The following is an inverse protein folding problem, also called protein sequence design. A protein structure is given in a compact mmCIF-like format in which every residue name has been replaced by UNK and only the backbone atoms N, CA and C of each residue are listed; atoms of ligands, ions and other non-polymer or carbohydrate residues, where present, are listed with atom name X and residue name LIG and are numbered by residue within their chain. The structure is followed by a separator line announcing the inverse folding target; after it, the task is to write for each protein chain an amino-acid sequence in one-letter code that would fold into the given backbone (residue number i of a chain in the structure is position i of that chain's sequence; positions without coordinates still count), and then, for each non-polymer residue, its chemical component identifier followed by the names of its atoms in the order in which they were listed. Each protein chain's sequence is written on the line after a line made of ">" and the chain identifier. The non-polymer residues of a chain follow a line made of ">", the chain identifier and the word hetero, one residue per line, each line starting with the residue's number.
data_IF_186325018466
#
_entry.id   IF_186325018466
#
_cell.length_a   1.000
_cell.length_b   1.000
_cell.length_c   1.000
_cell.angle_alpha   90.00
_cell.angle_beta   90.00
_cell.angle_gamma   90.00
#
_symmetry.space_group_name_H-M   'P 1'
#
loop_
_entity.id
_entity.type
_entity.pdbx_description
1 polymer ?
#
# COMPACT_ATOMS: atom_id res chain seq x y z
N UNK A 1 -15.89 -4.62 4.00
CA UNK A 1 -15.09 -5.25 4.85
C UNK A 1 -14.42 -6.65 4.25
N UNK A 2 -13.69 -6.60 5.27
CA UNK A 2 -12.54 -7.81 4.85
C UNK A 2 -13.00 -9.16 5.44
N UNK A 3 -14.54 -9.81 5.27
CA UNK A 3 -15.09 -10.69 5.49
C UNK A 3 -14.21 -11.57 6.09
N UNK A 4 -14.04 -12.19 7.12
CA UNK A 4 -13.11 -13.53 6.83
C UNK A 4 -11.98 -13.59 7.53
N UNK A 5 -11.36 -12.16 7.21
CA UNK A 5 -9.88 -11.83 7.59
C UNK A 5 -9.92 -11.43 9.03
N UNK A 6 -9.04 -11.82 9.68
CA UNK A 6 -9.04 -11.68 11.14
C UNK A 6 -7.04 -10.91 10.87
N UNK A 7 -7.01 -9.42 11.79
CA UNK A 7 -5.53 -9.04 11.73
C UNK A 7 -4.28 -10.38 12.63
N UNK A 8 -3.39 -9.94 12.14
CA UNK A 8 -2.29 -11.20 13.14
C UNK A 8 -2.51 -9.90 14.94
N UNK A 9 -2.23 -11.48 15.84
CA UNK A 9 -1.77 -10.22 16.61
C UNK A 9 -0.74 -9.54 16.91
N UNK A 10 0.06 -8.40 16.79
CA UNK A 10 0.72 -7.57 16.36
C UNK A 10 1.22 -7.13 17.61
N UNK A 11 2.48 -7.43 17.93
CA UNK A 11 3.35 -6.77 19.06
C UNK A 11 3.91 -5.06 18.75
N UNK A 12 3.01 -4.09 19.65
CA UNK A 12 4.03 -3.01 19.38
C UNK A 12 4.68 -2.87 20.17
N UNK A 13 6.26 -3.01 20.28
CA UNK A 13 6.86 -2.71 20.72
C UNK A 13 7.00 -1.43 21.73
N UNK A 14 7.78 -1.23 22.91
CA UNK A 14 7.87 0.21 23.88
C UNK A 14 9.35 0.57 23.74
N UNK A 15 9.37 1.46 22.46
CA UNK A 15 10.55 2.15 22.52
C UNK A 15 10.80 3.07 23.34
N UNK A 16 11.94 2.94 23.84
CA UNK A 16 12.49 4.40 24.89
C UNK A 16 13.18 5.71 24.22
N UNK A 17 13.50 6.81 24.17
CA UNK A 17 14.29 7.60 24.06
C UNK A 17 15.48 7.38 24.93
N UNK A 18 16.57 8.36 24.16
CA UNK A 18 18.00 8.48 24.89
C UNK A 18 18.13 8.61 26.32
N UNK A 19 16.86 9.47 27.21
CA UNK A 19 16.85 9.37 28.80
C UNK A 19 16.37 8.23 29.27
N UNK A 20 15.88 7.04 28.37
CA UNK A 20 14.93 5.56 28.91
C UNK A 20 13.09 6.34 29.15
N UNK A 21 12.69 6.72 28.37
CA UNK A 21 11.33 7.42 28.66
C UNK A 21 10.86 7.19 27.45
N UNK A 22 9.46 6.09 27.53
CA UNK A 22 8.67 5.61 25.93
C UNK A 22 8.36 6.67 25.47
N UNK A 23 8.88 6.34 23.92
CA UNK A 23 7.98 6.88 22.86
C UNK A 23 6.67 6.52 22.30
N UNK A 24 5.85 7.68 22.47
CA UNK A 24 4.45 7.38 21.66
C UNK A 24 4.79 7.27 20.29
N UNK A 25 5.17 6.70 19.48
CA UNK A 25 5.31 6.74 18.01
C UNK A 25 3.62 7.21 17.27
N UNK A 26 3.76 8.47 16.79
CA UNK A 26 2.54 8.90 16.34
C UNK A 26 1.66 9.92 16.86
N UNK A 27 2.24 10.33 18.32
CA UNK A 27 2.08 11.43 19.05
C UNK A 27 3.26 11.55 19.57
N UNK A 28 4.60 11.92 19.24
CA UNK A 28 5.66 12.43 19.64
C UNK A 28 5.98 13.47 20.16
N UNK A 29 5.06 14.31 19.02
CA UNK A 29 5.63 15.50 18.75
C UNK A 29 4.52 16.56 18.62
N UNK A 30 4.30 17.76 19.94
CA UNK A 30 3.31 18.58 19.78
C UNK A 30 3.35 19.11 19.25
N UNK A 31 4.45 19.94 18.64
CA UNK A 31 4.95 21.04 17.37
C UNK A 31 5.42 20.31 16.42
N UNK A 32 6.15 21.54 15.83
CA UNK A 32 6.81 20.77 14.61
C UNK A 32 8.42 20.23 15.47
N UNK A 33 8.62 18.88 14.54
CA UNK A 33 9.97 17.96 14.76
C UNK A 33 10.90 18.83 14.87
N UNK A 34 12.07 18.75 16.01
CA UNK A 34 13.43 19.22 15.59
C UNK A 34 13.71 18.77 13.95
N UNK A 35 14.43 19.71 12.76
CA UNK A 35 15.23 19.27 12.16
C UNK A 35 15.60 18.39 11.84
N UNK A 36 17.25 17.79 12.75
CA UNK A 36 17.53 16.46 12.96
C UNK A 36 17.10 14.96 12.79
N UNK A 37 15.54 15.13 13.65
CA UNK A 37 14.60 13.96 13.69
C UNK A 37 14.22 14.10 12.10
N UNK A 38 14.55 14.73 10.85
CA UNK A 38 13.95 14.10 9.50
C UNK A 38 14.90 13.55 9.19
N UNK A 39 16.22 12.70 9.61
CA UNK A 39 17.82 12.58 8.95
C UNK A 39 17.44 11.35 10.05
N UNK A 40 17.34 11.11 11.02
CA UNK A 40 17.54 9.96 11.70
C UNK A 40 16.54 8.78 11.89
N UNK A 41 16.35 7.95 12.12
CA UNK A 41 15.72 6.52 11.70
C UNK A 41 16.15 5.23 13.10
N UNK A 42 15.47 6.26 14.64
CA UNK A 42 15.93 5.43 15.55
C UNK A 42 15.49 3.78 15.57
N UNK A 43 14.48 3.37 15.36
CA UNK A 43 14.03 2.42 15.75
C UNK A 43 12.98 1.34 14.33
N UNK A 44 13.95 1.43 13.17
CA UNK A 44 13.54 0.99 11.97
C UNK A 44 12.60 -0.06 11.93
N UNK A 45 12.82 -1.36 12.96
CA UNK A 45 12.08 -2.46 13.23
C UNK A 45 10.63 -1.92 13.69
N UNK A 46 10.79 -1.06 14.00
CA UNK A 46 9.50 -0.71 14.65
C UNK A 46 8.20 -0.96 13.70
N UNK A 47 8.30 -0.69 12.27
CA UNK A 47 7.53 -0.89 11.16
C UNK A 47 7.32 -2.66 10.55
N UNK A 48 8.10 -3.64 11.11
CA UNK A 48 8.05 -4.91 11.52
C UNK A 48 6.73 -5.59 11.02
N UNK A 49 5.33 -5.01 11.97
CA UNK A 49 4.23 -5.18 11.96
C UNK A 49 3.58 -4.77 10.78
N UNK A 50 4.04 -4.05 9.79
CA UNK A 50 3.31 -4.08 8.48
C UNK A 50 3.77 -4.93 7.27
N UNK A 51 4.69 -5.62 7.60
CA UNK A 51 4.73 -7.32 7.09
C UNK A 51 4.19 -8.10 7.36
N UNK A 52 3.95 -8.17 8.43
CA UNK A 52 3.48 -9.31 9.07
C UNK A 52 1.71 -9.35 8.91
N UNK A 53 1.57 -8.26 8.62
CA UNK A 53 -0.26 -7.82 8.29
C UNK A 53 -0.53 -8.10 6.96
N UNK A 54 0.53 -7.63 5.95
CA UNK A 54 0.44 -7.72 4.69
C UNK A 54 0.61 -9.06 4.06
N UNK A 55 1.28 -10.03 5.04
CA UNK A 55 1.77 -11.27 4.44
C UNK A 55 0.09 -12.32 4.56
N UNK A 56 -0.69 -11.52 5.80
CA UNK A 56 -1.47 -12.34 6.43
C UNK A 56 -2.73 -11.71 5.04
N UNK A 57 -2.62 -10.49 5.06
CA UNK A 57 -3.59 -10.13 3.43
C UNK A 57 -3.19 -11.02 2.56
N UNK A 58 -2.27 -11.31 2.09
CA UNK A 58 -1.76 -11.90 0.82
C UNK A 58 -2.36 -13.56 0.64
N UNK A 59 -2.17 -14.05 2.05
CA UNK A 59 -2.60 -14.81 2.11
C UNK A 59 -4.22 -15.43 2.32
N UNK A 60 -4.61 -14.53 2.91
CA UNK A 60 -6.42 -13.96 3.26
C UNK A 60 -7.30 -14.31 1.44
N UNK A 61 -6.42 -13.61 0.78
CA UNK A 61 -6.73 -12.94 -0.47
C UNK A 61 -6.41 -14.09 -1.47
N UNK A 62 -5.58 -15.22 -1.43
CA UNK A 62 -5.53 -16.15 -1.79
C UNK A 62 -6.33 -17.43 -1.87
N UNK A 63 -6.90 -17.17 -0.48
CA UNK A 63 -7.51 -18.13 -0.39
C UNK A 63 -9.20 -18.05 -0.47
N UNK A 64 -9.47 -16.66 -0.33
CA UNK A 64 -10.94 -16.35 -0.20
C UNK A 64 -11.29 -15.99 -1.69
N UNK A 65 -10.20 -15.58 -2.48
CA UNK A 65 -10.46 -15.22 -4.15
C UNK A 65 -10.26 -15.68 -5.06
N UNK A 66 -10.57 -16.19 -6.43
CA UNK A 66 -10.43 -16.69 -7.84
C UNK A 66 -9.20 -15.58 -8.30
N UNK A 67 -8.06 -15.92 -7.84
CA UNK A 67 -6.81 -15.07 -8.28
C UNK A 67 -5.70 -15.93 -8.29
N UNK A 68 -4.97 -15.59 -9.19
CA UNK A 68 -3.77 -16.25 -9.52
C UNK A 68 -2.22 -15.42 -8.50
N UNK A 69 -1.56 -16.70 -8.04
CA UNK A 69 -0.61 -15.69 -7.64
C UNK A 69 0.78 -16.11 -7.91
N UNK A 70 1.54 -15.04 -8.46
CA UNK A 70 2.98 -15.27 -8.97
C UNK A 70 3.89 -14.29 -8.42
N UNK A 71 5.31 -14.94 -8.51
CA UNK A 71 6.28 -14.67 -7.78
C UNK A 71 7.07 -13.63 -8.83
N UNK A 72 7.57 -12.56 -8.83
CA UNK A 72 7.86 -11.28 -10.08
C UNK A 72 8.79 -10.48 -9.41
N UNK A 73 10.24 -11.06 -9.41
CA UNK A 73 11.45 -10.13 -8.83
C UNK A 73 11.34 -8.98 -9.67
N UNK A 74 11.36 -9.05 -10.99
CA UNK A 74 11.14 -7.71 -12.17
C UNK A 74 10.49 -6.54 -11.58
N UNK A 75 9.33 -6.63 -10.64
CA UNK A 75 8.95 -5.63 -9.92
C UNK A 75 9.18 -5.23 -9.52
N UNK A 76 10.12 -5.62 -8.54
CA UNK A 76 10.81 -4.53 -7.48
C UNK A 76 11.55 -3.64 -8.14
N UNK A 77 12.16 -3.68 -9.65
CA UNK A 77 12.72 -2.84 -10.20
C UNK A 77 11.92 -1.99 -10.82
N UNK A 78 10.75 -2.21 -11.48
CA UNK A 78 9.78 -1.60 -12.14
C UNK A 78 9.38 -0.36 -10.86
N UNK A 79 9.54 -0.81 -9.68
CA UNK A 79 8.88 0.18 -8.34
C UNK A 79 10.07 0.94 -7.87
N UNK A 80 11.31 0.72 -8.83
CA UNK A 80 12.37 1.11 -7.98
C UNK A 80 13.00 0.89 -6.98
N UNK A 81 12.66 -0.40 -6.55
CA UNK A 81 13.69 -0.66 -4.89
C UNK A 81 14.57 -1.47 -5.69
N UNK A 82 15.55 -0.92 -4.80
CA UNK A 82 17.19 -1.97 -4.88
C UNK A 82 16.84 -3.48 -4.69
N UNK A 83 17.95 -4.18 -5.48
CA UNK A 83 17.88 -5.70 -5.71
C UNK A 83 17.96 -5.83 -4.16
N UNK A 84 18.87 -5.47 -3.53
CA UNK A 84 19.73 -5.41 -1.76
C UNK A 84 18.94 -5.30 -1.03
N UNK A 85 17.74 -4.39 -1.34
CA UNK A 85 16.99 -4.29 -0.18
C UNK A 85 15.47 -4.73 -0.42
N UNK A 86 15.36 -6.12 -1.74
CA UNK A 86 13.95 -7.03 -2.12
C UNK A 86 14.10 -7.87 -0.83
N UNK A 87 13.28 -8.28 -0.02
CA UNK A 87 12.61 -9.19 0.41
C UNK A 87 12.10 -10.23 -0.36
N UNK A 88 10.85 -9.93 -1.25
CA UNK A 88 9.93 -10.52 -1.87
C UNK A 88 9.01 -9.86 -2.73
N UNK A 89 8.58 -10.49 -3.59
CA UNK A 89 7.89 -8.98 -4.91
C UNK A 89 6.78 -10.39 -5.46
N UNK A 90 5.55 -10.10 -5.21
CA UNK A 90 4.26 -11.05 -5.93
C UNK A 90 3.13 -10.06 -6.29
N UNK A 91 2.83 -10.70 -7.48
CA UNK A 91 1.57 -10.69 -8.41
C UNK A 91 0.13 -11.13 -7.94
N UNK A 92 -0.86 -10.93 -7.64
CA UNK A 92 -1.96 -11.28 -7.65
C UNK A 92 -3.11 -10.62 -8.52
N UNK A 93 -3.07 -11.96 -9.73
CA UNK A 93 -4.45 -11.39 -11.18
C UNK A 93 -5.35 -12.10 -10.43
N UNK A 94 -6.84 -11.42 -10.54
CA UNK A 94 -7.95 -12.00 -10.32
C UNK A 94 -8.28 -12.88 -11.64
N UNK A 95 -9.34 -14.11 -11.77
CA UNK A 95 -9.48 -14.70 -13.13
C UNK A 95 -10.17 -14.27 -13.81
N UNK A 96 -11.07 -12.63 -13.64
CA UNK A 96 -12.12 -11.67 -13.94
C UNK A 96 -11.27 -10.97 -14.64
N UNK A 97 -10.98 -10.24 -15.55
CA UNK A 97 -10.06 -9.54 -16.37
C UNK A 97 -10.69 -8.19 -15.79
N UNK A 98 -11.88 -7.77 -15.63
CA UNK A 98 -12.30 -6.64 -14.79
C UNK A 98 -12.18 -6.14 -13.28
N UNK A 99 -11.61 -7.16 -12.61
CA UNK A 99 -11.40 -7.01 -11.58
C UNK A 99 -10.01 -6.19 -11.48
N UNK A 100 -9.50 -5.10 -10.72
CA UNK A 100 -7.96 -4.58 -10.41
C UNK A 100 -7.00 -6.01 -10.42
N UNK A 101 -5.87 -5.91 -11.11
CA UNK A 101 -4.93 -6.57 -10.22
C UNK A 101 -4.13 -5.95 -9.05
N UNK A 102 -3.53 -6.60 -8.15
CA UNK A 102 -2.58 -6.42 -7.12
C UNK A 102 -1.38 -6.70 -7.20
N UNK A 103 -0.45 -5.51 -6.80
CA UNK A 103 1.06 -6.13 -6.76
C UNK A 103 1.53 -5.52 -5.39
N UNK A 104 2.58 -6.64 -4.82
CA UNK A 104 3.03 -6.12 -2.93
C UNK A 104 4.81 -6.67 -3.42
N UNK A 105 5.26 -5.75 -3.13
CA UNK A 105 6.92 -5.99 -2.85
C UNK A 105 7.68 -5.55 -1.19
N UNK A 106 7.84 -6.36 -0.69
CA UNK A 106 8.47 -6.25 0.75
C UNK A 106 9.87 -5.76 0.62
N UNK A 107 10.60 -4.80 1.38
CA UNK A 107 11.87 -4.61 1.60
C UNK A 107 12.33 -4.86 3.25
N UNK A 108 13.52 -4.97 3.17
CA UNK A 108 14.48 -4.62 4.14
C UNK A 108 14.19 -3.59 5.36
N UNK A 109 14.37 -2.52 4.99
CA UNK A 109 13.78 -1.53 5.76
C UNK A 109 12.11 -1.72 5.75
N UNK A 110 11.48 -1.94 6.46
CA UNK A 110 9.99 -3.08 6.73
C UNK A 110 8.82 -2.03 6.05
N UNK A 111 9.36 -1.64 4.65
CA UNK A 111 8.06 -1.39 4.34
C UNK A 111 7.47 -1.95 3.06
N UNK A 112 6.39 -2.11 2.11
CA UNK A 112 5.28 -2.60 1.33
C UNK A 112 5.37 -1.61 0.18
N UNK A 113 5.60 -1.80 -0.94
CA UNK A 113 5.02 -1.07 -2.31
C UNK A 113 3.79 -1.81 -2.69
N UNK A 114 3.19 -1.12 -3.20
CA UNK A 114 1.54 -1.68 -3.42
C UNK A 114 1.65 -0.83 -4.78
N UNK A 115 1.05 -1.78 -5.63
CA UNK A 115 0.13 -0.92 -6.81
C UNK A 115 -1.57 -1.67 -6.62
N UNK A 116 -2.19 -1.04 -6.97
CA UNK A 116 -3.41 -1.97 -7.41
C UNK A 116 -3.92 -0.87 -8.90
N UNK A 117 -4.59 -1.44 -9.37
CA UNK A 117 -5.25 -2.12 -10.82
C UNK A 117 -4.29 -1.54 -11.66
N UNK A 118 -4.16 -0.47 -12.50
CA UNK A 118 -3.39 0.05 -13.69
C UNK A 118 -2.54 1.21 -12.83
N UNK A 119 -2.85 1.83 -12.43
CA UNK A 119 -1.48 3.01 -12.05
C UNK A 119 -1.50 3.86 -10.41
N UNK A 120 -2.41 2.77 -9.74
CA UNK A 120 -2.46 3.66 -8.31
C UNK A 120 -0.75 2.69 -7.72
N UNK A 121 -0.48 3.69 -7.12
CA UNK A 121 1.07 2.87 -5.98
C UNK A 121 1.36 3.77 -4.55
N UNK A 122 1.43 3.17 -3.85
CA UNK A 122 1.57 3.31 -2.48
C UNK A 122 2.68 2.95 -1.81
N UNK A 123 3.51 3.41 -0.60
CA UNK A 123 5.06 2.74 -0.28
C UNK A 123 4.30 3.02 1.30
N UNK A 124 3.95 1.57 2.10
CA UNK A 124 3.93 2.03 3.37
C UNK A 124 4.76 1.06 4.46
N UNK A 125 5.88 1.54 5.45
CA UNK A 125 5.53 3.56 5.72
C UNK A 125 6.14 4.06 4.34
N UNK A 126 5.82 5.20 3.87
CA UNK A 126 6.71 6.22 2.82
C UNK A 126 7.94 6.89 3.47
N UNK A 127 7.97 6.92 4.25
CA UNK A 127 9.20 7.52 5.22
C UNK A 127 9.22 6.87 6.82
N UNK A 128 10.64 6.50 6.95
CA UNK A 128 11.31 5.79 8.14
C UNK A 128 11.39 6.68 9.24
N UNK A 129 11.57 8.68 8.82
CA UNK A 129 12.32 8.97 9.91
C UNK A 129 11.46 9.18 11.02
N UNK A 130 12.22 9.88 11.90
CA UNK A 130 11.71 9.97 13.63
C UNK A 130 11.03 11.03 13.74
N UNK A 131 11.18 11.87 12.66
CA UNK A 131 10.54 13.40 12.51
C UNK A 131 9.14 13.35 11.63
N UNK A 132 8.81 12.27 10.65
CA UNK A 132 7.53 11.94 10.03
C UNK A 132 6.75 11.08 10.93
N UNK A 133 7.21 10.63 12.06
CA UNK A 133 6.84 9.71 13.41
C UNK A 133 5.61 8.84 13.28
N UNK A 134 5.36 8.35 12.14
CA UNK A 134 4.41 8.05 11.04
C UNK A 134 3.79 6.57 12.39
N UNK A 135 2.31 6.30 12.12
CA UNK A 135 1.68 5.76 13.41
C UNK A 135 1.45 4.41 12.32
N UNK A 136 2.03 3.25 13.15
CA UNK A 136 1.69 1.41 13.02
C UNK A 136 0.59 1.40 12.97
N UNK A 137 -0.17 1.67 14.37
CA UNK A 137 -1.90 1.49 13.89
C UNK A 137 -2.55 1.89 12.57
N UNK A 138 -2.43 2.98 12.35
CA UNK A 138 -2.92 4.05 11.55
C UNK A 138 -2.75 2.99 10.17
N UNK A 139 -1.53 3.39 10.23
CA UNK A 139 -0.90 2.41 8.60
C UNK A 139 -1.55 1.14 8.37
N UNK A 140 -1.76 0.49 9.50
CA UNK A 140 -2.37 -0.88 9.28
C UNK A 140 -3.56 -0.94 8.99
N UNK A 141 -4.19 -0.11 9.14
CA UNK A 141 -5.78 0.53 9.21
C UNK A 141 -5.86 0.77 7.74
N UNK A 142 -5.39 2.02 7.32
CA UNK A 142 -5.03 2.45 5.61
C UNK A 142 -4.61 1.37 4.81
N UNK A 143 -3.91 0.16 5.39
CA UNK A 143 -3.26 -1.00 4.55
C UNK A 143 -4.91 -1.91 4.39
N UNK A 144 -5.42 -1.99 5.36
CA UNK A 144 -6.64 -3.17 5.49
C UNK A 144 -8.11 -2.30 4.20
N UNK A 145 -7.68 -0.86 4.86
CA UNK A 145 -9.20 0.00 4.07
C UNK A 145 -8.68 0.14 2.70
N UNK A 146 -7.67 0.27 2.29
CA UNK A 146 -7.31 0.02 0.31
C UNK A 146 -7.17 -1.30 0.00
N UNK A 147 -6.98 -2.28 0.47
CA UNK A 147 -7.44 -3.60 0.04
C UNK A 147 -9.18 -4.13 0.18
N UNK A 148 -9.42 -3.64 1.28
CA UNK A 148 -10.64 -4.04 1.33
C UNK A 148 -11.74 -3.31 -0.15
N UNK A 149 -10.99 -1.44 -0.55
CA UNK A 149 -11.71 -1.37 -1.62
C UNK A 149 -11.22 -1.74 -3.05
N UNK A 150 -10.05 -2.07 -2.85
CA UNK A 150 -9.93 -2.90 -4.51
C UNK A 150 -10.44 -4.57 -4.45
N UNK A 151 -10.15 -5.02 -3.26
CA UNK A 151 -11.11 -6.45 -3.36
C UNK A 151 -12.76 -6.65 -3.72
N UNK A 152 -13.23 -5.71 -2.82
CA UNK A 152 -14.50 -5.25 -2.59
C UNK A 152 -15.13 -4.19 -4.09
N UNK A 153 -14.17 -4.28 -5.13
CA UNK A 153 -14.40 -2.93 -6.13
C UNK A 153 -15.05 -1.95 -5.70
N UNK A 154 -14.47 -1.15 -4.63
CA UNK A 154 -15.04 0.12 -3.98
C UNK A 154 -13.88 1.08 -4.63
N UNK A 155 -12.64 0.46 -5.89
CA UNK A 155 -11.71 1.09 -5.77
C UNK A 155 -12.23 1.68 -7.73
N UNK A 156 -11.80 2.93 -7.50
CA UNK A 156 -11.87 3.69 -9.23
C UNK A 156 -10.76 4.19 -9.38
N UNK A 157 -10.53 3.91 -11.00
CA UNK A 157 -9.61 4.77 -11.53
C UNK A 157 -9.76 5.63 -13.09
N UNK A 158 -9.99 6.89 -12.92
CA UNK A 158 -9.78 7.52 -13.65
C UNK A 158 -9.00 8.17 -14.76
N UNK A 159 -8.46 8.09 -15.79
CA UNK A 159 -7.32 8.94 -16.61
C UNK A 159 -8.47 10.13 -17.26
N UNK A 160 -8.26 11.47 -16.81
CA UNK A 160 -8.80 12.39 -18.03
C UNK A 160 -7.04 13.02 -18.81
N UNK A 161 -7.66 12.60 -20.02
CA UNK A 161 -6.67 13.10 -21.18
C UNK A 161 -6.66 14.41 -21.45
N UNK A 162 -7.72 15.16 -21.51
CA UNK A 162 -7.95 16.30 -21.47
C UNK A 162 -7.09 17.26 -20.63
N UNK A 163 -7.18 16.92 -18.97
CA UNK A 163 -6.17 17.54 -18.07
C UNK A 163 -4.97 16.89 -18.00
N UNK A 164 -4.79 15.40 -18.34
CA UNK A 164 -3.43 14.58 -18.66
C UNK A 164 -3.26 14.52 -16.53
N UNK A 165 -4.58 13.91 -16.18
CA UNK A 165 -4.19 13.75 -14.89
C UNK A 165 -5.29 12.08 -14.59
N UNK A 166 -4.27 11.35 -13.69
CA UNK A 166 -4.99 9.95 -13.32
C UNK A 166 -5.87 10.65 -11.83
N UNK A 167 -6.93 9.84 -11.76
CA UNK A 167 -7.76 9.89 -10.27
C UNK A 167 -8.10 8.77 -9.61
N UNK A 168 -7.52 8.38 -8.90
CA UNK A 168 -8.22 7.56 -7.90
C UNK A 168 -8.79 7.75 -6.51
N UNK A 169 -9.89 6.73 -6.74
CA UNK A 169 -11.05 6.70 -6.00
C UNK A 169 -11.33 5.42 -5.23
N UNK A 170 -11.47 5.74 -3.67
CA UNK A 170 -11.58 4.84 -2.39
C UNK A 170 -13.07 5.31 -1.78
N UNK A 171 -13.95 4.09 -1.88
CA UNK A 171 -15.04 4.19 -1.36
C UNK A 171 -15.10 3.65 -0.66
N UNK A 172 -14.64 3.93 0.86
CA UNK A 172 -14.49 2.51 2.00
C UNK A 172 -15.51 3.26 3.10
N UNK A 173 -15.81 1.77 3.59
CA UNK A 173 -16.56 2.41 4.83
C UNK A 173 -16.70 2.79 5.77
N UNK A 174 -15.32 3.07 6.34
CA UNK A 174 -14.82 3.68 7.36
C UNK A 174 -14.41 5.17 7.29
N UNK A 175 -14.04 5.46 6.02
CA UNK A 175 -13.14 6.83 5.55
C UNK A 175 -14.17 7.79 4.66
N UNK A 176 -15.68 6.82 4.02
CA UNK A 176 -16.21 7.47 3.41
C UNK A 176 -15.70 7.81 1.93
N UNK A 177 -15.02 8.93 1.29
CA UNK A 177 -14.34 8.82 0.01
C UNK A 177 -13.24 9.16 0.39
N UNK A 178 -12.44 8.60 0.00
CA UNK A 178 -10.54 9.19 -0.05
C UNK A 178 -10.67 9.36 -1.82
N UNK A 179 -9.70 10.53 -2.31
CA UNK A 179 -9.42 10.99 -3.74
C UNK A 179 -7.81 11.12 -3.90
N UNK A 180 -7.17 10.82 -4.69
CA UNK A 180 -5.93 11.05 -5.06
C UNK A 180 -5.66 11.30 -6.67
N UNK A 181 -5.37 12.97 -6.96
CA UNK A 181 -4.46 12.96 -8.24
C UNK A 181 -3.37 12.89 -8.73
N UNK A 182 -2.94 12.09 -9.65
CA UNK A 182 -1.53 12.64 -10.30
C UNK A 182 -1.28 13.11 -11.44
N UNK A 183 -0.37 13.86 -11.58
CA UNK A 183 -0.34 13.99 -13.89
C UNK A 183 0.46 12.90 -14.10
N UNK A 184 0.28 12.62 -15.47
CA UNK A 184 0.57 12.05 -16.35
C UNK A 184 2.17 12.44 -16.35
N UNK A 185 2.88 13.28 -15.87
CA UNK A 185 4.11 14.12 -16.25
C UNK A 185 4.93 13.03 -15.30
N UNK A 186 4.25 12.42 -13.89
CA UNK A 186 4.80 11.69 -12.90
C UNK A 186 4.95 10.21 -13.43
N UNK A 187 3.87 10.01 -14.47
CA UNK A 187 4.09 8.64 -14.75
C UNK A 187 4.63 8.34 -15.98
N UNK A 188 5.17 7.26 -16.09
CA UNK A 188 6.07 6.74 -17.57
C UNK A 188 4.92 6.40 -18.81
N UNK A 189 5.23 6.67 -19.81
CA UNK A 189 4.45 6.33 -21.35
C UNK A 189 4.34 5.15 -21.31
N UNK A 190 5.47 4.16 -20.99
CA UNK A 190 5.16 3.01 -20.97
C UNK A 190 3.78 2.54 -20.60
N UNK A 191 3.98 2.73 -19.28
CA UNK A 191 3.00 2.49 -17.59
C UNK A 191 1.77 3.27 -18.36
N UNK A 192 1.47 4.87 -18.93
CA UNK A 192 0.43 5.29 -19.56
C UNK A 192 -0.07 4.33 -20.49
N UNK A 193 0.48 3.86 -21.53
CA UNK A 193 0.20 3.24 -22.32
C UNK A 193 -0.24 1.71 -21.91
N UNK A 194 0.10 0.99 -20.81
CA UNK A 194 -0.43 -0.54 -20.34
C UNK A 194 -1.55 0.18 -19.71
N UNK A 195 -1.78 1.29 -18.88
CA UNK A 195 -3.26 1.68 -18.37
C UNK A 195 -4.33 1.52 -19.26
N UNK A 196 -3.98 2.35 -20.56
CA UNK A 196 -5.20 2.13 -21.45
C UNK A 196 -5.73 1.19 -21.98
N UNK A 197 -4.66 0.27 -21.86
CA UNK A 197 -5.34 -0.77 -22.53
C UNK A 197 -6.15 -1.77 -21.23
N UNK A 198 -6.14 -1.49 -20.24
CA UNK A 198 -6.68 -2.59 -18.83
C UNK A 198 -7.55 -1.89 -18.01
N UNK A 199 -7.57 -0.61 -18.49
CA UNK A 199 -8.73 0.02 -17.56
C UNK A 199 -9.79 0.05 -17.85
N UNK A 200 -10.76 -0.09 -17.03
CA UNK A 200 -12.43 -0.19 -17.35
C UNK A 200 -13.06 0.72 -17.73
N UNK A 201 -13.76 1.05 -18.83
CA UNK A 201 -14.41 2.36 -19.46
C UNK A 201 -14.46 3.21 -18.91
N UNK A 202 -15.52 2.97 -18.08
CA UNK A 202 -15.85 3.77 -16.53
C UNK A 202 -14.66 3.80 -15.39
N UNK A 203 -14.06 3.56 -15.28
CA UNK A 203 -12.92 3.63 -14.52
C UNK A 203 -13.31 2.68 -13.16
N UNK A 204 -14.07 1.85 -12.99
CA UNK A 204 -14.70 0.78 -11.61
C UNK A 204 -14.00 -0.26 -12.14
N UNK A 205 -13.37 -1.13 -11.21
CA UNK A 205 -12.88 -2.17 -11.22
C UNK A 205 -13.93 -2.77 -10.62
N UNK A 206 -13.99 -4.04 -11.30
CA UNK A 206 -15.09 -5.32 -10.57
C UNK A 206 -14.77 -5.75 -8.73
N UNK A 207 -15.34 -5.91 -8.37
CA UNK A 207 -15.16 -7.11 -6.96
C UNK A 207 -14.27 -8.44 -7.81
N UNK A 208 -13.60 -8.66 -6.63
CA UNK A 208 -12.77 -9.92 -7.30
C UNK A 208 -13.67 -11.42 -6.92
N UNK A 209 -13.64 -11.80 -7.36
CA UNK A 209 -14.89 -13.18 -7.20
C UNK A 209 -14.26 -14.03 -6.13
N UNK A 210 -15.03 -14.68 -5.70
CA UNK A 210 -14.41 -15.44 -4.64
C UNK A 210 -14.64 -16.97 -5.27
N UNK A 211 -14.25 -17.19 -4.10
CA UNK A 211 -13.50 -19.10 -4.37
C UNK A 211 -14.71 -19.98 -4.17
#
# INVERSE_FOLDING_TARGET
>A
MLHGYQRPQITIADFLDARGLPIEYGNRWDSQPPEDAYTQVAHPHRFAPVHEVTQALLEWMCARFKVRRYEDPGLARLLRVNDQDLIASVRLFPEDSRCAPMALVFTNFPSVHLEFGALFRRITPNCGCDGCDESVPEMLDELEEWIDAVVSGAFVEIMNWDQQLVTHLFHVKALGFAEESRSFEDISPARLARAREILPHDGRWAPWPVR
#
